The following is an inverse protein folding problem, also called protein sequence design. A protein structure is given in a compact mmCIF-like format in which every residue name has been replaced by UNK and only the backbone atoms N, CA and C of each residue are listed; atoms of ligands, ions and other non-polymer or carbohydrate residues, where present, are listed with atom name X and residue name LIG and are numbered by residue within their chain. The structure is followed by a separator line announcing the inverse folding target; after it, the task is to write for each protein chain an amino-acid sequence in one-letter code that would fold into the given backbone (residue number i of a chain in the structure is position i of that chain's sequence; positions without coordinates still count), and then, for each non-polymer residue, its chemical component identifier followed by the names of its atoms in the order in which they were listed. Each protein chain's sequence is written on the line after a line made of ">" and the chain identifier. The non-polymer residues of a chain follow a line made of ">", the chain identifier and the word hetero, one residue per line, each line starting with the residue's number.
data_IF_444911817552
#
_entry.id   IF_444911817552
#
_cell.length_a   1.000
_cell.length_b   1.000
_cell.length_c   1.000
_cell.angle_alpha   90.00
_cell.angle_beta   90.00
_cell.angle_gamma   90.00
#
_symmetry.space_group_name_H-M   'P 1'
#
loop_
_entity.id
_entity.type
_entity.pdbx_description
1 polymer ?
#
# COMPACT_ATOMS: atom_id res chain seq x y z
N UNK A 1 64.00 34.33 -21.72
CA UNK A 1 62.61 33.62 -21.52
C UNK A 1 63.34 32.09 -21.21
N UNK A 2 62.39 31.32 -20.60
CA UNK A 2 62.76 30.25 -19.92
C UNK A 2 61.43 30.00 -19.31
N UNK A 3 60.51 28.62 -19.89
CA UNK A 3 59.21 28.12 -19.43
C UNK A 3 59.88 27.24 -18.47
N UNK A 4 59.08 27.11 -17.11
CA UNK A 4 59.17 26.20 -16.05
C UNK A 4 57.18 25.52 -15.72
N UNK A 5 57.03 24.44 -16.16
CA UNK A 5 55.64 23.69 -16.10
C UNK A 5 55.92 23.57 -14.61
N UNK A 6 54.67 24.29 -14.08
CA UNK A 6 53.93 24.08 -12.04
C UNK A 6 53.07 22.84 -12.48
N UNK A 7 54.45 21.89 -11.30
CA UNK A 7 54.03 20.28 -11.46
C UNK A 7 52.79 20.73 -9.61
N UNK A 8 51.54 20.27 -9.87
CA UNK A 8 50.57 19.99 -8.82
C UNK A 8 51.37 18.99 -7.67
N UNK A 9 52.05 19.71 -6.51
CA UNK A 9 52.13 19.09 -5.28
C UNK A 9 50.94 18.42 -4.96
N UNK A 10 50.65 17.38 -4.54
CA UNK A 10 49.84 16.98 -3.27
C UNK A 10 50.88 16.63 -1.98
N UNK A 11 50.02 17.64 -1.13
CA UNK A 11 50.74 16.47 0.48
C UNK A 11 49.77 15.93 0.99
N UNK A 12 50.47 14.32 1.11
CA UNK A 12 50.13 13.39 1.93
C UNK A 12 50.19 13.56 3.34
N UNK A 13 49.34 13.45 4.23
CA UNK A 13 49.04 13.09 5.91
C UNK A 13 49.12 14.28 6.60
N UNK A 14 47.98 14.98 7.48
CA UNK A 14 47.92 14.57 9.01
C UNK A 14 47.03 15.40 9.54
N UNK A 15 45.90 14.49 10.11
CA UNK A 15 44.57 15.02 11.23
C UNK A 15 45.20 15.77 12.45
N UNK A 16 44.50 16.55 13.00
CA UNK A 16 43.36 16.14 13.71
C UNK A 16 42.09 16.75 13.78
N UNK A 17 41.16 16.26 14.73
CA UNK A 17 40.07 17.11 15.14
C UNK A 17 39.04 17.27 14.78
N UNK A 18 38.10 16.91 13.85
CA UNK A 18 36.99 16.89 13.37
C UNK A 18 36.14 15.49 13.92
N UNK A 19 35.91 15.31 15.17
CA UNK A 19 35.05 13.71 15.73
C UNK A 19 33.84 14.59 15.13
N UNK A 20 33.37 14.39 13.90
CA UNK A 20 32.42 14.43 13.58
C UNK A 20 31.09 13.03 14.28
N UNK A 21 30.66 13.65 14.78
CA UNK A 21 29.99 12.60 16.30
C UNK A 21 28.62 12.26 14.86
N UNK A 22 28.29 10.80 14.85
CA UNK A 22 27.90 10.47 14.09
C UNK A 22 26.26 11.40 14.60
N UNK A 23 25.43 11.76 13.72
CA UNK A 23 24.19 12.44 14.22
C UNK A 23 23.44 11.11 13.91
N UNK A 24 23.28 10.62 15.28
CA UNK A 24 22.43 9.79 15.91
C UNK A 24 21.33 10.06 14.85
N UNK A 25 20.50 9.41 14.11
CA UNK A 25 19.20 9.57 13.40
C UNK A 25 18.42 9.14 14.26
N UNK A 26 17.45 9.69 15.24
CA UNK A 26 16.74 9.63 16.45
C UNK A 26 15.34 8.68 15.57
N UNK A 27 15.80 7.64 15.62
CA UNK A 27 14.90 6.42 15.10
C UNK A 27 13.47 7.38 15.37
N UNK A 28 12.95 7.96 14.75
CA UNK A 28 11.22 8.58 15.16
C UNK A 28 10.45 7.35 15.44
N UNK A 29 10.23 7.09 16.92
CA UNK A 29 9.48 6.18 16.97
C UNK A 29 8.39 6.16 16.03
N UNK A 30 7.56 4.97 15.35
CA UNK A 30 6.75 4.75 13.89
C UNK A 30 5.14 5.34 14.78
N UNK A 31 4.67 6.83 14.65
CA UNK A 31 3.58 7.41 14.43
C UNK A 31 2.22 6.75 13.85
N UNK A 32 1.28 7.12 14.72
CA UNK A 32 -0.10 6.53 14.01
C UNK A 32 -0.18 7.40 12.65
N UNK A 33 -0.05 8.02 12.40
CA UNK A 33 0.07 9.20 11.33
C UNK A 33 0.91 8.23 10.11
N UNK A 34 1.73 8.22 10.61
CA UNK A 34 2.94 7.19 9.72
C UNK A 34 2.68 5.99 9.39
N UNK A 35 1.77 5.25 10.02
CA UNK A 35 1.17 4.15 9.83
C UNK A 35 -0.34 4.17 8.85
N UNK A 36 -0.95 5.29 9.05
CA UNK A 36 -2.34 5.77 8.04
C UNK A 36 -1.62 6.24 6.77
N UNK A 37 -0.59 7.06 6.74
CA UNK A 37 0.03 7.27 5.51
C UNK A 37 0.53 6.28 4.72
N UNK A 38 1.55 4.26 5.38
CA UNK A 38 1.65 3.54 4.22
C UNK A 38 0.22 3.10 3.97
N UNK A 39 -0.79 2.90 5.02
CA UNK A 39 -1.83 2.37 4.41
C UNK A 39 -2.71 3.10 3.59
N UNK A 40 -2.24 3.99 2.78
CA UNK A 40 -3.06 4.69 1.95
C UNK A 40 -4.19 5.81 2.49
N UNK A 41 -3.87 6.19 4.16
CA UNK A 41 -5.27 7.38 4.61
C UNK A 41 -6.21 6.45 4.86
N UNK A 42 -6.83 6.94 6.20
CA UNK A 42 -8.17 6.74 6.88
C UNK A 42 -9.21 6.58 5.38
N UNK A 43 -10.19 6.20 5.55
CA UNK A 43 -11.07 6.15 4.47
C UNK A 43 -12.35 6.65 6.05
N UNK A 44 -12.96 7.60 4.72
CA UNK A 44 -13.87 8.02 5.38
C UNK A 44 -15.17 7.41 4.96
N UNK A 45 -16.23 7.37 5.85
CA UNK A 45 -17.34 6.53 5.56
C UNK A 45 -18.04 7.51 4.68
N UNK A 46 -17.85 9.05 4.54
CA UNK A 46 -18.96 9.22 3.26
C UNK A 46 -18.19 8.98 1.90
N UNK A 47 -17.06 8.53 1.58
CA UNK A 47 -16.33 8.70 0.40
C UNK A 47 -17.59 7.30 -0.17
N UNK A 48 -18.79 7.14 -1.06
CA UNK A 48 -19.21 6.24 -1.16
C UNK A 48 -18.72 5.60 -2.41
N UNK A 49 -18.26 4.34 -2.98
CA UNK A 49 -17.74 4.45 -4.27
C UNK A 49 -18.64 4.15 -5.19
N UNK A 50 -18.04 4.90 -6.44
CA UNK A 50 -19.13 4.54 -7.72
C UNK A 50 -20.04 2.68 -7.96
N UNK A 51 -20.47 2.75 -8.25
CA UNK A 51 -21.54 1.92 -8.21
C UNK A 51 -21.03 0.24 -9.11
N UNK A 52 -20.50 -0.76 -8.73
CA UNK A 52 -19.66 -1.96 -9.00
C UNK A 52 -18.22 -1.72 -8.75
N UNK A 53 -17.73 -0.70 -8.52
CA UNK A 53 -16.11 -0.59 -7.78
C UNK A 53 -15.74 -1.16 -5.99
N UNK A 54 -16.70 -2.20 -5.94
CA UNK A 54 -16.34 -2.45 -4.47
C UNK A 54 -14.88 -3.38 -3.99
N UNK A 55 -14.42 -3.34 -2.80
CA UNK A 55 -12.93 -4.33 -2.85
C UNK A 55 -13.54 -5.56 -3.59
N UNK A 56 -12.46 -6.04 -3.74
CA UNK A 56 -12.35 -7.55 -4.40
C UNK A 56 -12.90 -8.09 -5.86
N UNK A 57 -13.35 -6.45 -6.53
CA UNK A 57 -13.88 -6.65 -7.60
C UNK A 57 -12.81 -6.64 -8.95
N UNK A 58 -12.38 -7.49 -9.54
CA UNK A 58 -11.90 -7.40 -11.02
C UNK A 58 -11.74 -6.54 -12.02
N UNK A 59 -11.05 -5.92 -12.46
CA UNK A 59 -11.11 -4.68 -13.53
C UNK A 59 -9.95 -5.06 -14.47
N UNK A 60 -10.46 -3.97 -15.73
CA UNK A 60 -9.50 -4.34 -16.86
C UNK A 60 -8.97 -2.75 -16.71
N UNK A 61 -8.10 -2.35 -17.70
CA UNK A 61 -8.00 -0.91 -17.68
C UNK A 61 -6.45 -0.42 -18.41
N UNK A 62 -6.54 0.52 -19.77
CA UNK A 62 -5.33 0.60 -20.81
C UNK A 62 -4.42 1.03 -19.98
N UNK A 63 -3.13 0.26 -20.68
CA UNK A 63 -1.79 0.32 -20.52
C UNK A 63 -1.30 1.58 -21.57
N UNK A 64 -0.10 2.42 -21.08
CA UNK A 64 0.31 2.99 -21.84
C UNK A 64 -0.02 4.85 -21.81
N UNK A 65 0.76 5.41 -22.45
CA UNK A 65 0.00 7.17 -22.41
C UNK A 65 -1.19 7.18 -23.14
N UNK A 66 -1.98 8.81 -22.67
CA UNK A 66 -3.08 8.77 -23.45
C UNK A 66 -2.93 9.02 -24.39
N UNK A 67 -1.15 9.56 -25.19
CA UNK A 67 -0.72 9.35 -26.68
C UNK A 67 -0.49 8.05 -27.30
N UNK A 68 -0.23 6.93 -26.78
CA UNK A 68 0.29 5.97 -27.13
C UNK A 68 -1.52 5.26 -27.48
N UNK A 69 -2.59 5.63 -26.69
CA UNK A 69 -3.97 4.65 -26.65
C UNK A 69 -4.81 5.87 -28.26
N UNK A 70 -4.51 7.22 -28.19
CA UNK A 70 -4.66 7.91 -29.08
C UNK A 70 -4.42 6.78 -31.04
N UNK A 71 -2.52 6.51 -30.61
CA UNK A 71 -2.17 6.70 -31.61
C UNK A 71 -2.76 4.84 -32.17
N UNK A 72 -3.79 3.82 -30.93
CA UNK A 72 -4.41 2.74 -31.62
C UNK A 72 -3.74 1.33 -30.34
N UNK A 73 -2.81 1.75 -29.59
CA UNK A 73 -2.46 0.92 -28.80
C UNK A 73 -3.71 0.83 -27.70
N UNK A 74 -4.27 -0.35 -27.68
CA UNK A 74 -5.19 -1.13 -26.87
C UNK A 74 -4.87 -2.05 -25.85
N UNK A 75 -3.80 -1.94 -25.51
CA UNK A 75 -3.27 -3.18 -24.91
C UNK A 75 -3.92 -2.80 -23.22
N UNK A 76 -4.10 -3.90 -22.72
CA UNK A 76 -4.84 -3.99 -21.35
C UNK A 76 -4.55 -4.97 -20.02
N UNK A 77 -4.25 -4.04 -18.91
CA UNK A 77 -4.11 -4.85 -17.78
C UNK A 77 -4.97 -4.87 -16.96
N UNK A 78 -5.09 -6.43 -15.92
CA UNK A 78 -5.84 -6.47 -15.17
C UNK A 78 -5.71 -6.42 -13.83
N UNK A 79 -6.34 -6.02 -13.10
CA UNK A 79 -5.95 -5.81 -11.27
C UNK A 79 -7.08 -6.10 -10.31
N UNK A 80 -6.88 -6.12 -9.30
CA UNK A 80 -8.50 -5.70 -8.38
C UNK A 80 -8.48 -4.67 -7.76
N UNK A 81 -9.54 -4.07 -7.65
CA UNK A 81 -9.98 -2.83 -7.10
C UNK A 81 -9.71 -3.58 -5.20
N UNK A 82 -8.82 -2.60 -4.46
CA UNK A 82 -8.59 -2.52 -2.95
C UNK A 82 -9.30 -1.59 -2.32
N UNK A 83 -9.49 -0.29 -2.88
CA UNK A 83 -10.08 0.96 -2.74
C UNK A 83 -10.72 1.56 -3.68
N UNK A 84 -12.59 2.07 -3.67
CA UNK A 84 -12.72 3.26 -4.62
C UNK A 84 -13.43 4.19 -3.57
N UNK A 85 -13.64 5.65 -4.61
CA UNK A 85 -14.12 6.60 -3.97
C UNK A 85 -14.80 6.98 -5.50
N UNK A 86 -15.51 8.23 -5.30
CA UNK A 86 -16.18 9.14 -6.62
C UNK A 86 -14.90 9.98 -7.72
N UNK A 87 -13.43 9.62 -6.66
CA UNK A 87 -12.80 10.82 -7.76
C UNK A 87 -11.43 9.45 -8.26
N UNK A 88 -11.41 8.30 -7.46
CA UNK A 88 -10.14 7.92 -7.63
C UNK A 88 -10.72 5.82 -7.49
N UNK A 89 -9.79 5.09 -8.24
CA UNK A 89 -10.25 3.78 -7.75
C UNK A 89 -8.29 3.32 -7.67
N UNK A 90 -8.55 2.59 -6.71
CA UNK A 90 -6.96 2.21 -6.23
C UNK A 90 -6.96 0.23 -7.12
N UNK A 91 -6.38 0.05 -7.51
CA UNK A 91 -5.96 -1.01 -8.30
C UNK A 91 -4.78 -2.08 -8.17
N UNK A 92 -4.58 -2.73 -7.38
CA UNK A 92 -3.72 -3.66 -7.45
C UNK A 92 -3.48 -4.91 -8.13
N UNK A 93 -2.39 -5.04 -9.05
CA UNK A 93 -1.80 -5.61 -10.47
C UNK A 93 -1.70 -7.09 -9.73
N UNK A 94 -0.49 -7.31 -8.70
CA UNK A 94 -0.19 -8.45 -8.32
C UNK A 94 0.08 -8.15 -6.66
N UNK A 95 0.72 -9.09 -6.00
CA UNK A 95 1.15 -8.57 -4.44
C UNK A 95 1.98 -7.36 -4.05
N UNK A 96 2.53 -6.53 -5.14
CA UNK A 96 3.16 -4.99 -4.26
C UNK A 96 2.90 -4.04 -5.52
N UNK A 97 2.08 -4.10 -6.73
CA UNK A 97 2.05 -3.13 -7.52
C UNK A 97 0.58 -2.82 -7.13
N UNK A 98 0.65 -1.11 -7.09
CA UNK A 98 -0.57 0.15 -6.80
C UNK A 98 -0.67 0.91 -7.85
N UNK A 99 -1.79 0.72 -8.33
CA UNK A 99 -2.00 2.22 -9.70
C UNK A 99 -3.30 3.00 -8.80
N UNK A 100 -3.57 4.27 -9.20
CA UNK A 100 -4.50 4.75 -8.90
C UNK A 100 -5.23 5.59 -10.46
N UNK A 101 -6.54 5.27 -10.29
CA UNK A 101 -6.99 5.50 -11.52
C UNK A 101 -8.38 5.97 -11.70
N UNK A 102 -8.61 7.14 -12.07
CA UNK A 102 -9.80 7.90 -12.55
C UNK A 102 -10.81 6.59 -12.48
N UNK A 103 -11.99 6.22 -12.05
CA UNK A 103 -12.99 5.89 -12.14
C UNK A 103 -13.61 5.46 -13.85
N UNK A 104 -13.33 6.61 -14.38
CA UNK A 104 -13.57 6.35 -16.20
C UNK A 104 -12.71 5.91 -16.82
N UNK A 105 -11.07 5.47 -16.51
CA UNK A 105 -10.30 4.60 -17.20
C UNK A 105 -10.40 3.44 -16.66
N UNK A 106 -11.72 2.61 -15.55
CA UNK A 106 -11.26 1.04 -15.40
C UNK A 106 -13.05 0.87 -15.45
N UNK A 107 -12.69 -0.38 -16.37
CA UNK A 107 -14.04 -1.20 -16.55
C UNK A 107 -13.76 -2.65 -15.72
N UNK A 108 -14.92 -2.65 -15.26
CA UNK A 108 -15.23 -4.07 -14.58
C UNK A 108 -15.13 -5.09 -16.01
N UNK A 109 -14.18 -5.98 -15.46
CA UNK A 109 -14.02 -7.44 -15.81
C UNK A 109 -15.17 -8.96 -15.90
N UNK A 110 -15.94 -8.33 -17.19
CA UNK A 110 -16.69 -9.77 -17.24
C UNK A 110 -16.41 -11.26 -17.80
N UNK A 111 -15.44 -11.61 -16.63
CA UNK A 111 -15.25 -13.13 -16.84
C UNK A 111 -13.94 -13.12 -17.83
N UNK A 112 -13.60 -14.63 -18.01
CA UNK A 112 -12.12 -14.61 -18.59
C UNK A 112 -10.95 -15.48 -17.90
N UNK A 113 -10.07 -15.74 -18.57
CA UNK A 113 -8.93 -16.26 -17.76
C UNK A 113 -7.81 -15.50 -17.09
N UNK A 114 -8.42 -15.09 -15.76
CA UNK A 114 -7.27 -14.30 -14.86
C UNK A 114 -6.06 -14.54 -14.21
N UNK A 115 -5.40 -14.29 -13.83
CA UNK A 115 -3.99 -15.30 -12.88
C UNK A 115 -4.61 -15.34 -11.70
N UNK A 116 -4.71 -16.60 -11.42
CA UNK A 116 -4.96 -17.23 -9.63
C UNK A 116 -4.47 -16.10 -9.35
N UNK A 117 -3.37 -15.76 -8.86
CA UNK A 117 -2.98 -14.75 -7.78
C UNK A 117 -3.88 -13.70 -7.90
N UNK A 118 -4.16 -12.77 -8.86
CA UNK A 118 -5.35 -11.79 -8.54
C UNK A 118 -6.50 -12.34 -8.09
N UNK A 119 -6.92 -13.53 -8.26
CA UNK A 119 -8.11 -14.36 -7.60
C UNK A 119 -8.11 -13.69 -6.02
N UNK A 120 -7.08 -14.70 -5.58
CA UNK A 120 -6.66 -14.63 -4.40
C UNK A 120 -6.66 -13.14 -3.58
N UNK A 121 -5.96 -12.41 -4.40
CA UNK A 121 -6.47 -10.88 -4.29
C UNK A 121 -7.62 -10.24 -3.88
N UNK A 122 -8.51 -10.76 -5.12
CA UNK A 122 -9.64 -10.06 -4.81
C UNK A 122 -10.08 -10.80 -3.61
N UNK A 123 -9.98 -12.45 -3.58
CA UNK A 123 -10.75 -12.75 -2.09
C UNK A 123 -10.37 -12.24 -0.74
N UNK A 124 -9.02 -11.87 -0.12
CA UNK A 124 -8.55 -10.97 0.28
C UNK A 124 -9.00 -9.55 0.64
N UNK A 125 -9.43 -8.67 -0.39
CA UNK A 125 -9.58 -7.64 -0.47
C UNK A 125 -11.35 -7.78 -0.20
N UNK A 126 -12.27 -8.80 -0.99
CA UNK A 126 -13.44 -8.49 -0.54
C UNK A 126 -13.61 -9.20 1.25
N UNK A 127 -13.02 -9.54 1.58
CA UNK A 127 -13.23 -9.90 3.42
C UNK A 127 -12.85 -9.13 3.87
N UNK A 128 -11.80 -8.31 3.92
CA UNK A 128 -11.08 -6.82 4.23
C UNK A 128 -12.28 -5.94 3.50
N UNK A 129 -13.06 -5.78 2.62
CA UNK A 129 -13.91 -4.92 2.62
C UNK A 129 -15.33 -5.00 3.41
N UNK A 130 -15.26 -6.56 4.14
CA UNK A 130 -16.38 -6.56 4.88
C UNK A 130 -16.10 -6.35 6.67
N UNK A 131 -14.77 -6.23 7.04
CA UNK A 131 -14.54 -5.56 8.09
C UNK A 131 -14.96 -4.30 8.30
N UNK A 132 -15.13 -3.82 9.56
CA UNK A 132 -15.82 -2.58 10.31
C UNK A 132 -15.08 -2.32 11.63
N UNK A 133 -14.62 -1.00 11.80
CA UNK A 133 -13.81 -0.44 13.40
C UNK A 133 -14.96 -1.13 14.26
N UNK A 134 -13.68 -1.67 15.19
CA UNK A 134 -14.05 -2.45 16.49
C UNK A 134 -14.10 -3.87 16.37
N UNK A 135 -13.83 -3.99 15.24
CA UNK A 135 -14.17 -5.63 14.69
C UNK A 135 -13.11 -6.59 15.34
N UNK A 136 -13.08 -7.74 16.23
CA UNK A 136 -11.86 -8.44 16.13
C UNK A 136 -11.81 -9.10 15.15
N UNK A 137 -10.06 -9.00 14.73
CA UNK A 137 -9.29 -9.89 13.51
C UNK A 137 -8.28 -10.30 14.63
N UNK A 138 -8.14 -11.29 13.33
CA UNK A 138 -6.44 -11.49 13.36
C UNK A 138 -5.39 -11.72 12.65
N UNK A 139 -4.48 -11.48 12.44
CA UNK A 139 -3.56 -11.07 11.79
C UNK A 139 -2.07 -11.58 11.49
N UNK A 140 -1.55 -12.24 10.37
CA UNK A 140 -0.31 -12.62 10.65
C UNK A 140 1.45 -11.02 10.84
N UNK A 141 2.21 -11.75 12.10
CA UNK A 141 3.24 -10.78 12.30
C UNK A 141 4.19 -10.83 11.52
N UNK A 142 5.17 -10.09 11.84
CA UNK A 142 6.46 -10.31 11.31
C UNK A 142 6.96 -11.33 11.19
N UNK A 143 6.69 -12.19 12.46
CA UNK A 143 7.15 -13.73 12.44
C UNK A 143 6.37 -14.85 11.50
N UNK A 144 5.13 -14.37 10.97
CA UNK A 144 4.25 -15.24 10.40
C UNK A 144 3.34 -15.94 11.40
N UNK A 145 3.66 -15.40 12.68
CA UNK A 145 2.66 -15.92 13.67
C UNK A 145 1.51 -15.13 13.46
N UNK A 146 -0.12 -16.21 13.81
CA UNK A 146 -1.40 -15.49 14.46
C UNK A 146 -1.51 -14.86 15.48
N UNK A 147 -1.80 -13.93 14.89
CA UNK A 147 -1.99 -12.71 16.61
C UNK A 147 -3.48 -11.83 16.41
N UNK A 148 -4.45 -12.03 17.37
CA UNK A 148 -5.17 -11.27 18.01
C UNK A 148 -5.09 -9.86 18.30
N UNK A 149 -5.96 -9.06 17.43
CA UNK A 149 -6.41 -7.74 17.98
C UNK A 149 -7.90 -7.23 17.41
N UNK A 150 -7.89 -6.00 17.28
CA UNK A 150 -9.35 -5.00 17.04
C UNK A 150 -9.14 -3.97 16.12
N UNK A 151 -10.04 -3.87 15.18
CA UNK A 151 -9.53 -2.84 13.89
C UNK A 151 -9.94 -1.53 14.92
N UNK A 152 -8.94 -0.84 14.54
CA UNK A 152 -9.66 0.89 15.17
C UNK A 152 -9.70 1.52 14.15
N UNK A 153 -8.68 1.48 13.23
CA UNK A 153 -9.39 2.39 11.88
C UNK A 153 -9.03 1.58 10.42
N UNK A 154 -10.23 1.92 9.89
CA UNK A 154 -9.97 1.20 8.57
C UNK A 154 -9.34 2.73 7.71
N UNK A 155 -7.80 1.90 7.00
CA UNK A 155 -7.44 2.61 6.14
C UNK A 155 -7.87 2.00 4.57
N UNK A 156 -7.21 2.90 3.42
CA UNK A 156 -7.65 2.15 2.16
C UNK A 156 -7.05 0.87 1.51
N UNK A 157 -5.76 0.46 2.37
CA UNK A 157 -4.91 -0.52 1.88
C UNK A 157 -4.77 -1.58 3.26
N UNK A 158 -5.51 -1.42 3.65
CA UNK A 158 -5.33 -2.27 5.20
C UNK A 158 -6.19 -1.47 6.62
N UNK A 159 -5.41 -1.18 7.73
CA UNK A 159 -6.22 -1.01 9.37
C UNK A 159 -5.09 -0.89 10.23
N UNK A 160 -5.46 -0.29 11.02
CA UNK A 160 -4.94 0.25 12.26
C UNK A 160 -5.43 -1.01 13.26
N UNK A 161 -4.73 -1.93 14.00
CA UNK A 161 -5.19 -2.79 14.79
C UNK A 161 -4.80 -2.13 16.24
N UNK A 162 -5.11 -2.65 17.15
CA UNK A 162 -5.28 -2.25 18.72
C UNK A 162 -4.79 -4.15 18.84
N UNK A 163 -3.81 -4.29 19.66
CA UNK A 163 -3.34 -5.31 20.37
C UNK A 163 -3.84 -5.31 21.57
N UNK A 164 -3.83 -6.45 22.29
CA UNK A 164 -4.21 -6.63 24.40
C UNK A 164 -2.94 -6.19 24.57
N UNK A 165 -1.89 -6.05 23.97
CA UNK A 165 -0.45 -5.30 25.10
C UNK A 165 -0.86 -4.16 25.01
N UNK A 166 -2.03 -3.25 24.57
CA UNK A 166 -2.36 -1.89 23.98
C UNK A 166 -1.55 -1.19 22.57
N UNK A 167 -0.50 -1.97 22.32
CA UNK A 167 -0.27 -1.48 20.71
C UNK A 167 -1.04 -1.32 19.85
N UNK A 168 -0.51 -0.13 18.92
CA UNK A 168 -1.21 -0.26 17.32
C UNK A 168 0.02 -0.26 16.28
N UNK A 169 -0.77 -1.55 15.60
CA UNK A 169 0.08 -1.89 14.86
C UNK A 169 -0.77 -1.78 13.17
N UNK A 170 0.14 -1.25 12.07
CA UNK A 170 -0.78 -1.47 10.78
C UNK A 170 -0.53 -2.10 10.14
N UNK A 171 -1.61 -3.37 9.40
CA UNK A 171 -1.63 -4.30 8.98
C UNK A 171 -2.62 -4.08 7.59
N UNK A 172 -1.73 -4.41 6.67
CA UNK A 172 -1.99 -4.75 5.24
C UNK A 172 -3.44 -5.51 4.95
N UNK A 173 -4.56 -4.79 4.32
CA UNK A 173 -5.47 -6.14 3.68
C UNK A 173 -5.26 -7.25 3.90
N UNK A 174 -4.56 -7.51 2.98
CA UNK A 174 -3.65 -9.64 2.94
C UNK A 174 -3.40 -10.55 3.96
N UNK A 175 -2.83 -9.93 4.93
CA UNK A 175 -2.94 -9.90 6.30
C UNK A 175 -3.93 -10.20 7.68
N UNK A 176 -4.94 -9.65 7.34
CA UNK A 176 -5.99 -9.40 7.74
C UNK A 176 -7.60 -10.46 7.25
N UNK A 177 -7.97 -10.99 8.65
CA UNK A 177 -8.51 -11.82 8.78
C UNK A 177 -9.84 -11.99 10.41
N UNK A 178 -11.22 -11.75 9.73
CA UNK A 178 -11.94 -11.84 10.99
C UNK A 178 -11.58 -12.73 11.84
N UNK A 179 -11.77 -12.21 13.35
CA UNK A 179 -11.28 -13.31 14.17
C UNK A 179 -12.82 -14.17 14.76
N UNK A 180 -12.97 -15.67 14.60
CA UNK A 180 -14.11 -16.62 15.05
C UNK A 180 -15.13 -16.43 16.15
N UNK A 181 -14.29 -15.75 17.17
CA UNK A 181 -14.92 -14.90 18.57
C UNK A 181 -15.47 -13.85 18.45
N UNK A 182 -15.91 -12.85 17.10
CA UNK A 182 -16.58 -11.83 17.54
C UNK A 182 -18.10 -12.00 16.64
N UNK A 183 -18.74 -12.79 16.49
CA UNK A 183 -20.34 -13.13 15.85
C UNK A 183 -20.38 -12.88 17.28
N UNK A 184 -21.58 -11.98 17.83
CA UNK A 184 -22.08 -11.59 18.56
C UNK A 184 -23.33 -12.11 18.21
N UNK A 185 -23.85 -12.73 18.75
CA UNK A 185 -25.28 -13.30 18.97
C UNK A 185 -25.95 -11.63 18.92
#
# INVERSE_FOLDING_TARGET
>A
MKGVSKKLNLPLFSDPAIVATPTKEVRKKPSIDAARARLGGRVNEIDTPPAGFAPGVLVTFPVGSPAARAAGDDRRMHGVVVFASQNEVHVLLDGVRLRRLPPSDVTIHEGGEVAIELEKIAGDARLFGQLVEGQSVRYADDSGGLVNGKVVEKCRWGALVLREDGAVVAVGFRKLWPSPTGASA
#
